data_IF_065753498306
#
_entry.id   IF_065753498306
#
_cell.length_a   1.000
_cell.length_b   1.000
_cell.length_c   1.000
_cell.angle_alpha   90.00
_cell.angle_beta   90.00
_cell.angle_gamma   90.00
#
_symmetry.space_group_name_H-M   'P 1'
#
loop_
_entity.id
_entity.type
_entity.pdbx_description
1 polymer ?
#
# COMPACT_ATOMS: atom_id res chain seq x y z
N UNK A 1 -39.31 38.50 14.15
CA UNK A 1 -39.38 38.73 15.56
C UNK A 1 -39.55 37.56 16.32
N UNK A 2 -38.71 36.88 17.24
CA UNK A 2 -38.64 36.36 19.10
C UNK A 2 -36.96 35.78 18.40
N UNK A 3 -36.23 36.72 18.76
CA UNK A 3 -35.73 36.90 20.49
C UNK A 3 -34.43 35.65 20.79
N UNK A 4 -33.66 35.75 20.82
CA UNK A 4 -32.38 34.92 21.71
C UNK A 4 -32.78 34.28 23.07
N UNK A 5 -31.93 33.08 22.96
CA UNK A 5 -31.93 32.13 24.18
C UNK A 5 -30.27 31.94 24.51
N UNK A 6 -29.17 32.48 24.85
CA UNK A 6 -27.84 32.05 25.59
C UNK A 6 -28.48 31.20 26.69
N UNK A 7 -27.20 29.89 26.57
CA UNK A 7 -26.47 29.66 27.82
C UNK A 7 -25.38 29.22 27.52
N UNK A 8 -24.72 29.70 27.76
CA UNK A 8 -23.47 29.48 28.14
C UNK A 8 -22.75 28.73 29.17
N UNK A 9 -22.30 27.58 28.84
CA UNK A 9 -21.63 26.71 29.59
C UNK A 9 -20.28 26.81 29.46
N UNK A 10 -19.43 27.54 30.49
CA UNK A 10 -17.73 27.05 31.15
C UNK A 10 -17.75 25.91 31.71
N UNK A 11 -16.69 25.35 30.67
CA UNK A 11 -15.41 23.72 31.60
C UNK A 11 -14.46 25.13 31.40
N UNK A 12 -14.27 25.27 33.34
CA UNK A 12 -12.72 25.28 33.83
C UNK A 12 -12.33 23.77 33.88
N UNK A 13 -10.81 23.92 33.44
CA UNK A 13 -9.84 23.06 33.05
C UNK A 13 -9.25 22.56 34.44
N UNK A 14 -9.03 21.00 34.43
CA UNK A 14 -8.02 20.70 35.44
C UNK A 14 -7.72 19.32 35.05
N UNK A 15 -6.87 19.67 34.04
CA UNK A 15 -5.62 18.66 33.86
C UNK A 15 -4.38 18.38 34.19
N UNK A 16 -4.07 18.26 35.25
CA UNK A 16 -2.32 17.92 35.33
C UNK A 16 -1.47 17.01 34.83
N UNK A 17 -0.85 17.89 34.16
CA UNK A 17 -0.17 17.39 33.43
C UNK A 17 1.38 16.54 34.06
N UNK A 18 1.40 15.07 34.25
CA UNK A 18 2.21 14.56 34.63
C UNK A 18 3.61 14.21 33.37
N UNK A 19 4.72 14.59 33.74
CA UNK A 19 5.87 14.63 32.47
C UNK A 19 6.06 13.02 32.45
N UNK A 20 5.85 12.22 31.03
CA UNK A 20 6.40 11.16 30.91
C UNK A 20 7.97 11.03 31.05
N UNK A 21 8.14 10.05 31.57
CA UNK A 21 9.78 10.13 31.76
C UNK A 21 10.37 9.34 31.25
N UNK A 22 10.98 9.39 29.97
CA UNK A 22 11.12 8.16 29.13
C UNK A 22 12.49 7.12 29.70
N UNK A 23 11.37 6.37 30.08
CA UNK A 23 12.08 4.75 30.49
C UNK A 23 12.89 3.95 29.35
N UNK A 24 14.47 4.37 28.84
CA UNK A 24 15.14 3.69 27.78
C UNK A 24 15.10 1.94 29.47
N UNK A 25 15.50 0.87 28.92
CA UNK A 25 15.71 0.32 29.67
C UNK A 25 17.34 -0.33 29.24
N UNK A 26 18.08 -0.03 30.26
CA UNK A 26 19.89 -0.64 29.91
C UNK A 26 19.86 -1.94 29.91
N UNK A 27 20.21 -2.53 28.85
CA UNK A 27 20.20 -4.11 28.79
C UNK A 27 22.01 -4.48 29.48
N UNK A 28 21.77 -5.74 30.32
CA UNK A 28 22.73 -6.26 30.76
C UNK A 28 22.66 -7.56 30.64
N UNK A 29 24.17 -8.38 30.21
CA UNK A 29 23.94 -9.27 29.55
C UNK A 29 24.11 -10.58 31.20
N UNK A 30 23.09 -11.76 30.83
CA UNK A 30 23.62 -12.83 31.21
C UNK A 30 22.95 -13.81 30.27
N UNK A 31 24.19 -14.37 29.80
CA UNK A 31 23.73 -15.81 29.06
C UNK A 31 24.06 -17.12 30.38
N UNK A 32 22.72 -17.56 30.36
CA UNK A 32 22.94 -19.33 30.96
C UNK A 32 22.27 -20.56 30.21
N UNK A 33 22.80 -20.56 29.73
CA UNK A 33 22.41 -22.49 29.30
C UNK A 33 21.11 -22.43 29.78
N UNK A 34 19.99 -23.02 29.22
CA UNK A 34 19.31 -23.88 29.22
C UNK A 34 18.78 -25.21 28.18
N UNK A 35 19.01 -25.96 27.77
CA UNK A 35 19.20 -27.39 27.02
C UNK A 35 17.56 -27.76 27.58
N UNK A 36 16.82 -27.49 26.78
CA UNK A 36 15.10 -28.89 26.61
C UNK A 36 15.34 -29.49 25.70
N UNK A 37 15.32 -31.14 26.02
CA UNK A 37 15.14 -31.54 25.22
C UNK A 37 13.51 -31.53 25.38
N UNK A 38 13.05 -31.45 24.16
CA UNK A 38 11.78 -31.90 23.88
C UNK A 38 11.62 -33.45 23.24
N UNK A 39 11.54 -34.01 23.77
CA UNK A 39 10.46 -35.40 23.03
C UNK A 39 10.13 -35.31 21.96
N UNK A 40 10.04 -36.06 20.61
CA UNK A 40 9.01 -36.64 19.47
C UNK A 40 7.45 -36.36 20.42
N UNK A 41 6.89 -36.37 19.59
CA UNK A 41 5.11 -36.70 19.39
C UNK A 41 4.60 -35.41 18.96
N UNK A 42 4.40 -34.86 17.70
CA UNK A 42 3.40 -34.51 16.69
C UNK A 42 3.03 -34.75 14.90
N UNK A 43 2.57 -35.32 15.27
CA UNK A 43 1.92 -35.98 13.70
C UNK A 43 1.31 -34.94 12.78
N UNK A 44 2.03 -34.24 12.21
CA UNK A 44 2.05 -33.37 10.68
C UNK A 44 0.61 -33.68 9.68
N UNK A 45 -0.21 -32.88 9.62
CA UNK A 45 -1.39 -32.77 8.78
C UNK A 45 -0.48 -31.86 7.99
N UNK A 46 0.87 -32.28 7.22
CA UNK A 46 1.37 -31.41 6.25
C UNK A 46 1.23 -32.20 4.78
N UNK A 47 0.27 -32.25 4.55
CA UNK A 47 0.14 -33.10 2.94
C UNK A 47 -1.42 -32.64 2.18
N UNK A 48 -1.22 -31.96 1.68
CA UNK A 48 -2.47 -31.40 0.69
C UNK A 48 -1.83 -30.15 -0.20
N UNK A 49 -0.94 -29.13 0.13
CA UNK A 49 0.05 -28.48 -0.40
C UNK A 49 0.67 -28.73 -1.81
N UNK A 50 1.31 -30.06 -1.61
CA UNK A 50 2.48 -30.03 -2.50
C UNK A 50 2.33 -30.97 -4.05
N UNK A 51 1.11 -30.55 -4.24
CA UNK A 51 0.62 -31.35 -5.56
C UNK A 51 0.69 -30.33 -6.65
N UNK A 52 -0.09 -28.90 -6.30
CA UNK A 52 -0.37 -27.80 -7.68
C UNK A 52 1.06 -27.51 -8.20
N UNK A 53 2.24 -27.47 -7.71
CA UNK A 53 3.12 -26.55 -8.05
C UNK A 53 3.87 -27.22 -9.59
N UNK A 54 3.68 -28.93 -9.60
CA UNK A 54 4.61 -28.92 -10.62
C UNK A 54 3.78 -29.51 -12.51
N UNK A 55 2.86 -28.49 -12.56
CA UNK A 55 2.91 -28.45 -13.79
C UNK A 55 2.53 -26.85 -14.66
N UNK A 56 3.41 -26.10 -14.07
CA UNK A 56 3.45 -25.06 -15.10
C UNK A 56 4.93 -25.15 -16.10
N UNK A 57 4.63 -25.09 -17.38
CA UNK A 57 5.72 -25.08 -18.32
C UNK A 57 6.23 -23.68 -18.03
N UNK A 58 7.45 -23.00 -18.00
CA UNK A 58 7.87 -21.86 -18.20
C UNK A 58 7.96 -21.33 -19.63
N UNK A 59 7.04 -20.63 -19.52
CA UNK A 59 6.97 -19.95 -20.73
C UNK A 59 7.66 -18.74 -21.31
N UNK A 60 8.78 -19.05 -21.63
CA UNK A 60 9.51 -17.97 -22.38
C UNK A 60 9.23 -17.08 -23.18
N UNK A 61 9.10 -15.98 -22.56
CA UNK A 61 8.75 -14.78 -23.20
C UNK A 61 9.64 -14.50 -24.68
N UNK A 62 8.27 -14.58 -26.03
CA UNK A 62 9.32 -14.02 -27.18
C UNK A 62 10.39 -13.10 -26.99
N UNK A 63 10.90 -12.65 -27.55
CA UNK A 63 12.40 -11.20 -27.48
C UNK A 63 11.64 -10.95 -28.57
N UNK A 64 10.78 -9.94 -28.55
CA UNK A 64 10.17 -8.84 -30.24
C UNK A 64 11.93 -8.30 -30.59
N UNK A 65 12.41 -8.44 -31.63
CA UNK A 65 13.59 -7.54 -32.03
C UNK A 65 12.58 -5.89 -32.25
N UNK A 66 12.97 -4.68 -31.61
CA UNK A 66 12.08 -3.45 -32.19
C UNK A 66 13.41 -3.39 -33.50
N UNK A 67 12.54 -3.08 -34.84
CA UNK A 67 12.90 -2.32 -35.90
C UNK A 67 13.71 -1.00 -35.36
N UNK A 68 14.79 -0.22 -35.96
CA UNK A 68 15.37 0.87 -35.80
C UNK A 68 14.71 1.96 -36.53
N UNK A 69 13.92 2.67 -35.59
CA UNK A 69 13.49 4.11 -36.38
C UNK A 69 14.36 5.26 -36.39
N UNK A 70 14.42 5.87 -37.59
CA UNK A 70 15.67 7.04 -37.65
C UNK A 70 15.12 8.38 -37.46
N UNK A 71 15.98 8.53 -36.30
CA UNK A 71 15.38 9.90 -35.37
C UNK A 71 16.34 10.95 -36.46
N UNK A 72 15.33 11.71 -36.95
CA UNK A 72 15.91 13.69 -37.26
C UNK A 72 14.76 14.14 -36.70
N UNK A 73 16.04 14.29 -35.51
CA UNK A 73 16.27 15.71 -34.86
C UNK A 73 15.02 16.57 -34.70
N UNK A 74 14.36 16.41 -33.18
CA UNK A 74 14.09 17.06 -32.09
C UNK A 74 14.35 15.95 -30.74
N UNK A 75 15.13 16.98 -30.07
CA UNK A 75 15.36 15.73 -28.81
C UNK A 75 13.94 16.23 -27.65
N UNK A 76 13.05 14.99 -28.01
CA UNK A 76 11.66 15.04 -27.95
C UNK A 76 11.90 15.35 -25.99
N UNK A 77 11.80 15.93 -25.20
CA UNK A 77 11.86 16.26 -23.76
C UNK A 77 11.89 14.76 -22.81
N UNK A 78 12.58 14.20 -22.12
CA UNK A 78 12.36 13.27 -21.44
C UNK A 78 11.18 13.16 -20.23
N UNK A 79 10.53 12.13 -20.74
CA UNK A 79 9.15 11.59 -19.97
C UNK A 79 9.53 11.82 -18.48
N UNK A 80 8.79 12.17 -17.59
CA UNK A 80 8.70 12.18 -15.91
C UNK A 80 7.17 11.66 -15.91
N UNK A 81 6.69 11.45 -16.53
CA UNK A 81 5.00 10.77 -16.40
C UNK A 81 4.72 8.93 -17.31
N UNK A 82 5.20 8.28 -16.89
CA UNK A 82 5.30 6.86 -17.35
C UNK A 82 5.02 5.79 -16.44
N UNK A 83 4.03 4.62 -17.21
CA UNK A 83 3.62 3.64 -16.55
C UNK A 83 4.99 2.63 -15.50
N UNK A 84 4.63 2.21 -14.59
CA UNK A 84 5.53 1.90 -13.80
C UNK A 84 7.22 2.75 -13.52
N UNK A 85 7.00 4.16 -13.43
CA UNK A 85 7.94 4.78 -12.98
C UNK A 85 7.52 5.04 -11.44
N UNK A 86 8.64 5.55 -10.47
CA UNK A 86 8.17 6.04 -9.39
C UNK A 86 7.65 7.11 -9.04
N UNK A 87 6.76 7.26 -7.95
CA UNK A 87 6.24 8.97 -7.81
C UNK A 87 5.96 8.57 -6.28
N UNK A 88 6.15 9.92 -5.77
CA UNK A 88 6.07 10.78 -4.77
C UNK A 88 4.55 11.72 -4.27
N UNK A 89 4.21 11.16 -3.26
CA UNK A 89 3.18 13.04 -2.70
C UNK A 89 3.71 13.10 -1.48
N UNK A 90 4.08 14.57 -1.51
CA UNK A 90 4.75 15.28 0.29
C UNK A 90 3.21 15.58 0.78
N UNK A 91 3.55 15.79 1.69
CA UNK A 91 3.09 16.32 2.77
C UNK A 91 2.47 17.54 2.32
N UNK A 92 1.20 18.21 3.11
CA UNK A 92 1.06 19.45 2.55
C UNK A 92 1.87 20.54 3.02
N UNK A 93 2.46 20.63 4.40
CA UNK A 93 3.54 21.48 4.77
C UNK A 93 4.79 20.13 5.37
N UNK A 94 5.73 20.47 4.71
CA UNK A 94 6.87 19.08 5.21
C UNK A 94 7.65 20.11 6.60
N UNK A 95 6.86 21.21 6.63
CA UNK A 95 7.25 21.97 7.77
C UNK A 95 6.85 21.54 8.97
N UNK A 96 5.89 21.20 8.38
CA UNK A 96 4.57 21.42 9.85
C UNK A 96 3.33 20.12 9.58
N UNK A 97 3.87 18.51 9.26
CA UNK A 97 3.30 18.03 8.27
C UNK A 97 2.27 17.18 9.32
N UNK A 98 2.05 17.67 10.88
CA UNK A 98 0.80 17.30 11.48
C UNK A 98 -0.66 18.08 10.95
N UNK A 99 -0.08 19.33 10.67
CA UNK A 99 -1.15 19.70 10.31
C UNK A 99 -1.86 20.51 11.21
N UNK A 100 -2.07 20.08 12.95
CA UNK A 100 -2.87 20.72 13.92
C UNK A 100 -1.52 20.96 14.71
N UNK A 101 -1.84 22.83 14.61
CA UNK A 101 -0.90 23.24 15.68
C UNK A 101 0.73 23.16 15.34
N UNK A 102 0.66 23.14 14.20
CA UNK A 102 1.91 23.22 13.55
C UNK A 102 3.11 22.78 14.01
N UNK A 103 3.13 21.66 14.37
CA UNK A 103 4.21 21.28 14.95
C UNK A 103 5.05 20.26 14.28
N UNK A 104 6.03 20.93 13.96
CA UNK A 104 7.50 19.76 13.15
C UNK A 104 7.55 18.27 13.49
N UNK A 105 7.51 17.86 12.64
CA UNK A 105 8.24 16.14 12.78
C UNK A 105 9.58 15.95 13.67
N UNK A 106 9.94 16.93 13.39
CA UNK A 106 11.43 17.23 14.88
C UNK A 106 10.72 17.32 16.26
N UNK A 107 9.86 18.10 16.60
CA UNK A 107 9.31 18.62 18.04
C UNK A 107 8.23 17.39 18.42
N UNK A 108 7.76 16.53 17.33
CA UNK A 108 6.82 15.14 18.02
C UNK A 108 7.69 14.25 18.37
N UNK A 109 8.67 13.92 17.18
CA UNK A 109 9.94 12.83 17.26
C UNK A 109 11.04 12.84 17.95
N UNK A 110 11.60 14.35 18.34
CA UNK A 110 12.96 14.15 18.85
C UNK A 110 13.43 14.04 17.38
N UNK A 111 13.90 13.62 16.18
CA UNK A 111 14.45 13.31 15.00
C UNK A 111 14.36 14.26 14.18
N UNK A 112 15.05 15.15 13.51
CA UNK A 112 15.71 15.85 12.30
C UNK A 112 15.60 15.02 10.94
N UNK A 113 14.56 14.96 10.28
CA UNK A 113 14.23 13.94 8.79
C UNK A 113 14.48 15.01 7.43
N UNK A 114 14.92 14.36 6.72
CA UNK A 114 15.08 15.20 5.18
C UNK A 114 13.15 15.54 5.03
N UNK A 115 12.73 16.58 4.26
CA UNK A 115 11.35 16.50 4.17
C UNK A 115 10.94 15.69 3.29
N UNK A 116 11.47 14.94 2.19
CA UNK A 116 11.18 14.52 1.28
C UNK A 116 10.89 13.03 2.09
N UNK A 117 11.55 12.33 3.22
CA UNK A 117 11.56 11.27 4.03
C UNK A 117 9.95 11.42 4.14
N UNK A 118 9.30 12.19 4.32
CA UNK A 118 7.65 12.29 4.92
C UNK A 118 7.23 12.02 3.40
N UNK A 119 7.41 11.75 2.36
CA UNK A 119 6.77 11.82 1.08
C UNK A 119 5.92 10.31 1.12
N UNK A 120 4.90 10.21 0.64
CA UNK A 120 4.79 8.43 0.18
C UNK A 120 5.14 8.16 -0.91
N UNK A 121 5.33 6.67 -1.03
CA UNK A 121 5.86 6.40 -2.40
C UNK A 121 4.82 5.67 -2.83
N UNK A 122 5.03 5.24 -3.93
CA UNK A 122 4.08 4.87 -4.86
C UNK A 122 4.58 5.00 -6.37
N UNK A 123 3.84 3.94 -7.42
CA UNK A 123 4.60 4.14 -8.64
C UNK A 123 3.36 4.66 -9.48
N UNK A 124 3.55 5.13 -10.75
CA UNK A 124 2.86 5.65 -11.62
C UNK A 124 2.39 4.40 -12.59
N UNK A 125 0.92 4.73 -12.51
CA UNK A 125 0.25 4.08 -13.16
C UNK A 125 0.26 4.62 -15.16
N UNK A 126 -1.15 3.94 -15.40
CA UNK A 126 -1.00 4.44 -17.06
C UNK A 126 -1.40 5.66 -17.33
N UNK A 127 -0.39 6.86 -18.21
CA UNK A 127 -0.97 7.53 -18.77
C UNK A 127 -1.45 8.06 -19.76
N UNK A 128 -2.31 8.83 -20.09
CA UNK A 128 -3.26 8.88 -21.57
C UNK A 128 -3.85 10.54 -21.49
N UNK A 129 -4.88 10.35 -22.51
CA UNK A 129 -5.96 11.68 -22.71
C UNK A 129 -7.37 11.09 -22.84
N UNK A 130 -7.90 11.72 -21.63
CA UNK A 130 -9.28 10.95 -21.87
C UNK A 130 -10.17 12.34 -22.25
N UNK A 131 -10.99 12.07 -23.18
CA UNK A 131 -11.69 12.80 -24.14
C UNK A 131 -13.58 13.16 -23.21
N UNK A 132 -13.89 14.18 -22.85
CA UNK A 132 -14.87 14.02 -21.71
C UNK A 132 -16.26 14.22 -22.47
N UNK A 133 -17.21 13.98 -22.53
CA UNK A 133 -18.35 14.02 -23.23
C UNK A 133 -18.75 15.54 -23.81
N UNK A 134 -18.41 16.65 -23.18
CA UNK A 134 -18.69 17.82 -24.18
C UNK A 134 -17.46 18.19 -25.13
N UNK A 135 -16.60 17.05 -25.17
CA UNK A 135 -15.35 17.43 -26.57
C UNK A 135 -13.97 17.74 -25.49
N UNK A 136 -14.11 18.09 -24.56
CA UNK A 136 -12.72 18.48 -23.81
C UNK A 136 -11.98 17.36 -23.49
N UNK A 137 -10.52 17.78 -23.87
CA UNK A 137 -9.45 16.80 -23.80
C UNK A 137 -8.51 17.06 -22.22
N UNK A 138 -8.54 15.92 -21.43
CA UNK A 138 -7.80 15.90 -20.10
C UNK A 138 -6.81 15.14 -20.56
N UNK A 139 -5.02 15.04 -20.27
CA UNK A 139 -4.59 14.61 -20.03
C UNK A 139 -4.19 13.70 -18.76
N UNK A 140 -4.14 12.88 -18.63
CA UNK A 140 -4.54 12.13 -16.74
C UNK A 140 -3.35 10.87 -16.79
N UNK A 141 -3.23 10.75 -15.68
CA UNK A 141 -2.69 9.96 -14.62
C UNK A 141 -2.96 8.96 -14.08
N UNK A 142 -3.61 7.52 -14.40
CA UNK A 142 -4.31 6.87 -13.09
C UNK A 142 -3.31 6.17 -12.48
N UNK A 143 -3.92 6.15 -10.87
CA UNK A 143 -2.96 5.57 -9.38
C UNK A 143 -4.29 4.95 -8.70
N UNK A 144 -3.18 4.32 -7.85
CA UNK A 144 -3.98 3.97 -6.62
C UNK A 144 -4.56 4.80 -5.25
N UNK A 145 -5.79 4.76 -5.35
CA UNK A 145 -6.45 6.00 -4.63
C UNK A 145 -5.41 6.41 -3.40
N UNK A 146 -5.33 5.08 -2.37
CA UNK A 146 -4.66 5.32 -1.26
C UNK A 146 -3.16 5.90 -1.15
N UNK A 147 -2.68 5.88 -2.75
CA UNK A 147 -1.28 6.91 -2.99
C UNK A 147 -1.77 8.25 -3.12
N UNK A 148 -2.79 8.91 -3.53
CA UNK A 148 -3.74 10.44 -3.68
C UNK A 148 -4.29 10.61 -2.50
N UNK A 149 -4.38 9.71 -1.25
CA UNK A 149 -5.73 10.49 -0.32
C UNK A 149 -4.80 11.90 0.32
N UNK A 150 -5.76 12.43 0.52
CA UNK A 150 -5.20 13.49 1.57
C UNK A 150 -4.34 13.34 2.82
N UNK A 151 -5.21 12.41 3.36
CA UNK A 151 -4.64 11.44 5.16
C UNK A 151 -3.72 10.53 5.12
N UNK A 152 -2.64 10.68 5.35
CA UNK A 152 -2.28 9.11 5.50
C UNK A 152 -2.78 8.26 6.63
N UNK A 153 -1.99 6.90 6.66
CA UNK A 153 -2.59 6.37 7.73
C UNK A 153 -2.12 6.93 9.41
N UNK A 154 -1.30 7.61 9.46
CA UNK A 154 -0.43 8.73 10.99
C UNK A 154 -1.56 9.82 11.07
N UNK A 155 -2.34 10.23 9.77
CA UNK A 155 -3.35 11.32 9.94
C UNK A 155 -2.41 12.14 9.55
N UNK A 156 -1.03 12.26 8.92
CA UNK A 156 -0.69 13.23 8.35
C UNK A 156 -1.08 13.90 7.15
N UNK A 157 -1.41 15.45 6.87
CA UNK A 157 -2.18 15.90 5.26
C UNK A 157 -1.27 15.53 4.59
N UNK A 158 -1.54 15.01 3.04
CA UNK A 158 -0.57 15.21 2.04
C UNK A 158 -1.05 16.29 1.61
N UNK A 159 -0.13 16.51 0.51
CA UNK A 159 -0.34 17.61 -0.45
C UNK A 159 -1.20 17.27 -1.44
N UNK A 160 -1.74 17.81 -2.45
CA UNK A 160 -2.03 17.84 -4.18
C UNK A 160 -1.30 17.62 -5.27
N UNK A 161 0.12 17.66 -4.99
CA UNK A 161 0.60 17.63 -6.32
C UNK A 161 1.54 16.75 -6.51
N UNK A 162 1.56 15.63 -7.35
CA UNK A 162 2.16 14.75 -7.46
C UNK A 162 3.86 14.87 -8.47
N UNK A 163 4.57 14.24 -7.86
CA UNK A 163 5.91 14.69 -7.90
C UNK A 163 6.96 13.15 -8.60
N UNK A 164 7.52 13.21 -9.73
CA UNK A 164 8.73 11.99 -9.97
C UNK A 164 9.96 13.03 -9.24
N UNK A 165 10.37 11.91 -8.76
CA UNK A 165 11.64 11.35 -8.67
C UNK A 165 12.70 11.62 -9.36
N UNK A 166 13.43 12.40 -9.74
CA UNK A 166 14.54 12.01 -10.94
C UNK A 166 16.22 12.74 -10.43
N UNK A 167 16.91 12.15 -11.23
CA UNK A 167 18.39 13.05 -10.33
C UNK A 167 18.52 14.24 -11.12
N UNK A 168 18.70 14.71 -9.74
CA UNK A 168 18.31 16.71 -9.42
C UNK A 168 17.25 17.22 -9.09
N UNK A 169 16.39 16.39 -8.27
CA UNK A 169 15.07 16.76 -7.62
C UNK A 169 14.05 16.13 -8.05
N UNK A 170 12.90 16.86 -7.35
CA UNK A 170 11.55 16.44 -7.62
C UNK A 170 10.74 17.29 -8.97
N UNK A 171 10.53 16.54 -9.74
CA UNK A 171 9.36 17.14 -10.72
C UNK A 171 7.89 17.14 -10.99
N UNK A 172 7.24 18.23 -10.89
CA UNK A 172 5.68 17.71 -10.72
C UNK A 172 5.27 16.90 -11.78
N UNK A 173 4.60 16.18 -11.49
CA UNK A 173 3.45 15.51 -12.73
C UNK A 173 2.42 16.40 -13.14
N UNK A 174 1.36 16.91 -11.75
CA UNK A 174 0.40 17.53 -12.14
C UNK A 174 -0.22 17.26 -10.78
N UNK A 175 -1.63 17.29 -10.69
CA UNK A 175 -2.89 18.12 -9.49
C UNK A 175 -3.67 16.88 -9.53
N UNK A 176 -3.76 15.98 -8.21
CA UNK A 176 -4.62 15.20 -8.11
C UNK A 176 -5.96 15.65 -8.06
N UNK A 177 -6.82 15.65 -9.00
CA UNK A 177 -8.89 15.88 -9.40
C UNK A 177 -9.09 14.54 -8.46
N UNK A 178 -9.18 13.36 -8.91
CA UNK A 178 -10.08 12.31 -7.73
C UNK A 178 -9.99 11.48 -7.60
N UNK A 179 -10.46 10.87 -6.10
CA UNK A 179 -9.67 9.81 -5.25
C UNK A 179 -10.77 8.98 -5.08
N UNK A 180 -10.66 7.99 -4.71
CA UNK A 180 -11.51 7.16 -4.06
C UNK A 180 -10.92 5.77 -3.03
N UNK A 181 -11.10 5.72 -2.00
CA UNK A 181 -10.70 4.56 -1.16
C UNK A 181 -11.57 3.99 -0.36
N UNK A 182 -12.59 3.42 -1.06
CA UNK A 182 -13.62 2.72 -0.21
C UNK A 182 -13.48 1.60 -0.20
N UNK A 183 -13.87 1.09 1.53
CA UNK A 183 -13.94 -0.45 1.76
C UNK A 183 -12.30 -0.74 1.66
N UNK A 184 -11.38 -0.02 1.84
CA UNK A 184 -10.11 -1.03 1.95
C UNK A 184 -9.84 -1.87 2.94
N UNK A 185 -9.70 -2.85 2.96
CA UNK A 185 -8.74 -3.69 4.57
C UNK A 185 -7.80 -2.79 5.55
N UNK A 186 -8.28 -2.49 6.51
CA UNK A 186 -7.21 -2.17 7.76
C UNK A 186 -6.32 -2.89 8.40
N UNK A 187 -5.26 -3.06 9.00
CA UNK A 187 -4.71 -3.96 9.63
C UNK A 187 -5.11 -4.83 10.80
N UNK A 188 -6.46 -4.08 11.45
CA UNK A 188 -7.38 -4.35 12.30
C UNK A 188 -8.71 -4.92 12.49
N UNK A 189 -8.85 -5.38 10.91
CA UNK A 189 -9.63 -6.03 10.46
C UNK A 189 -9.41 -7.90 10.64
N UNK A 190 -10.48 -8.29 10.81
CA UNK A 190 -10.46 -9.53 11.04
C UNK A 190 -10.36 -10.32 9.50
N UNK A 191 -9.79 -11.60 9.17
CA UNK A 191 -9.39 -11.93 8.39
C UNK A 191 -10.84 -12.25 7.05
N UNK A 192 -11.95 -12.90 7.96
CA UNK A 192 -13.32 -12.61 7.23
C UNK A 192 -13.31 -11.56 6.43
N UNK A 193 -13.29 -10.36 7.33
CA UNK A 193 -13.63 -8.65 7.17
C UNK A 193 -12.82 -8.21 5.69
N UNK A 194 -11.50 -8.77 6.36
CA UNK A 194 -10.51 -8.09 4.86
C UNK A 194 -10.90 -8.55 4.01
N UNK A 195 -11.19 -9.76 4.04
CA UNK A 195 -11.55 -10.32 2.38
C UNK A 195 -12.52 -10.07 1.82
N UNK A 196 -13.86 -10.30 2.94
CA UNK A 196 -14.90 -9.46 1.99
C UNK A 196 -14.77 -7.94 1.57
N UNK A 197 -13.98 -6.81 2.29
CA UNK A 197 -13.44 -5.21 2.23
C UNK A 197 -12.67 -5.48 0.79
N UNK A 198 -11.79 -6.39 0.63
CA UNK A 198 -10.95 -6.44 -0.92
C UNK A 198 -11.56 -6.53 -1.73
N UNK A 199 -12.73 -7.57 -1.73
CA UNK A 199 -13.50 -7.95 -2.84
C UNK A 199 -14.45 -7.00 -3.40
N UNK A 200 -14.29 -6.07 -2.50
CA UNK A 200 -15.28 -4.84 -2.65
C UNK A 200 -15.03 -3.28 -2.91
N UNK A 201 -13.40 -3.25 -2.62
CA UNK A 201 -12.66 -1.79 -2.55
C UNK A 201 -12.68 -1.39 -3.36
N UNK A 202 -12.64 0.01 -3.59
CA UNK A 202 -12.42 0.86 -4.80
C UNK A 202 -11.34 1.49 -4.01
N UNK A 203 -10.30 1.70 -5.03
CA UNK A 203 -8.85 2.09 -4.53
C UNK A 203 -8.18 3.05 -6.07
N UNK A 204 -9.03 3.99 -6.41
CA UNK A 204 -8.49 4.60 -7.73
C UNK A 204 -7.75 6.25 -7.42
N UNK A 205 -7.80 6.77 -7.90
CA UNK A 205 -7.22 8.44 -8.16
C UNK A 205 -6.69 8.57 -9.15
N UNK A 206 -7.37 9.89 -10.09
CA UNK A 206 -7.17 10.32 -10.78
C UNK A 206 -6.18 11.80 -10.43
N UNK A 207 -4.63 11.81 -11.06
CA UNK A 207 -4.05 12.97 -11.24
C UNK A 207 -4.03 13.56 -12.68
N UNK A 208 -4.54 14.87 -12.79
CA UNK A 208 -3.81 16.14 -13.91
C UNK A 208 -2.83 16.41 -14.21
N UNK A 209 -2.31 15.83 -15.48
CA UNK A 209 -0.58 16.15 -16.17
C UNK A 209 -0.89 17.84 -16.09
N UNK A 210 -0.19 18.39 -15.46
CA UNK A 210 0.36 19.59 -15.84
C UNK A 210 0.58 19.77 -17.71
N UNK A 211 0.46 20.90 -18.20
CA UNK A 211 0.94 21.13 -19.27
C UNK A 211 2.50 21.17 -19.53
N UNK A 212 2.67 20.67 -20.69
CA UNK A 212 4.13 20.46 -21.04
C UNK A 212 4.91 19.14 -20.19
N UNK A 213 4.18 18.61 -19.09
CA UNK A 213 4.62 17.11 -18.87
C UNK A 213 4.70 16.22 -20.32
N UNK A 214 5.96 15.80 -20.22
CA UNK A 214 6.39 14.55 -21.56
C UNK A 214 5.80 13.36 -20.87
N UNK A 215 5.48 12.70 -21.62
CA UNK A 215 4.88 11.21 -21.24
C UNK A 215 5.41 10.00 -22.00
N UNK A 216 4.98 8.77 -21.67
CA UNK A 216 5.72 8.00 -22.36
C UNK A 216 4.34 6.42 -21.92
N UNK A 217 4.30 6.05 -23.08
CA UNK A 217 2.97 5.11 -23.14
C UNK A 217 3.01 4.06 -22.80
N UNK A 218 4.66 3.26 -23.08
CA UNK A 218 4.87 1.96 -22.36
C UNK A 218 4.99 1.50 -21.42
N UNK A 219 4.96 0.46 -20.86
CA UNK A 219 4.92 0.15 -19.75
C UNK A 219 6.54 -0.17 -19.19
N UNK A 220 7.13 0.34 -18.43
CA UNK A 220 8.81 -0.38 -17.92
C UNK A 220 8.65 0.10 -16.41
N UNK A 221 9.76 -0.73 -16.05
CA UNK A 221 9.90 -0.01 -14.98
C UNK A 221 11.64 -0.86 -14.49
N UNK A 222 11.82 0.09 -13.72
CA UNK A 222 13.38 -0.51 -12.27
C UNK A 222 12.67 -0.71 -11.45
N UNK A 223 13.64 -2.14 -10.53
CA UNK A 223 13.14 -2.45 -9.38
C UNK A 223 14.35 -1.32 -8.47
N UNK A 224 13.98 -1.58 -6.85
CA UNK A 224 13.88 -0.72 -5.92
C UNK A 224 16.21 -0.90 -6.13
N UNK A 225 16.64 -2.06 -6.36
CA UNK A 225 18.00 -2.18 -6.57
C UNK A 225 18.43 -1.42 -7.99
N UNK A 226 18.01 -0.93 -9.32
CA UNK A 226 18.40 -0.36 -9.70
C UNK A 226 18.75 -1.41 -11.10
N UNK A 227 18.08 -2.79 -11.23
CA UNK A 227 18.95 -3.84 -11.85
C UNK A 227 18.57 -3.47 -13.71
N UNK A 228 18.27 -2.47 -14.00
CA UNK A 228 17.86 -1.62 -15.53
C UNK A 228 16.08 -2.15 -15.55
N UNK A 229 15.99 -1.42 -16.86
CA UNK A 229 14.63 -1.54 -17.46
C UNK A 229 14.21 -2.36 -18.14
N UNK A 230 12.73 -3.14 -17.43
CA UNK A 230 11.98 -4.46 -18.25
C UNK A 230 12.05 -3.22 -19.50
N UNK A 231 12.26 -4.73 -20.96
CA UNK A 231 11.52 -4.33 -21.74
C UNK A 231 10.68 -3.77 -22.55
N UNK A 232 10.50 -2.34 -22.95
CA UNK A 232 8.92 -1.59 -22.69
C UNK A 232 8.04 -2.15 -23.71
N UNK A 233 6.77 -1.80 -23.04
CA UNK A 233 5.45 -2.66 -23.21
C UNK A 233 4.63 -1.40 -23.59
N UNK A 234 4.37 -1.41 -25.08
CA UNK A 234 3.26 -0.13 -25.31
C UNK A 234 2.09 -0.26 -24.84
N UNK A 235 1.23 0.50 -24.25
CA UNK A 235 0.08 0.69 -23.59
C UNK A 235 -1.08 0.54 -25.17
N UNK A 236 -1.94 -0.29 -25.61
CA UNK A 236 -3.08 -0.17 -26.74
C UNK A 236 -4.01 0.21 -26.44
N UNK A 237 -4.36 0.13 -25.26
CA UNK A 237 -6.37 0.52 -25.01
C UNK A 237 -6.47 -0.13 -23.33
N UNK A 238 -7.63 0.03 -23.52
CA UNK A 238 -8.06 -0.67 -21.72
C UNK A 238 -8.95 -1.84 -21.84
N UNK A 239 -8.70 -2.96 -20.91
CA UNK A 239 -8.84 -4.21 -20.98
C UNK A 239 -10.68 -4.26 -20.53
N UNK A 240 -11.82 -4.27 -20.90
CA UNK A 240 -13.00 -4.02 -20.68
C UNK A 240 -13.60 -5.61 -19.80
N UNK A 241 -14.23 -5.17 -19.01
CA UNK A 241 -14.75 -6.10 -18.06
C UNK A 241 -16.11 -6.19 -18.05
N UNK A 242 -17.48 -7.27 -18.05
CA UNK A 242 -18.39 -7.20 -18.60
C UNK A 242 -19.26 -6.46 -16.27
N UNK A 243 -20.01 -5.82 -16.35
CA UNK A 243 -20.36 -5.50 -15.12
C UNK A 243 -20.98 -6.24 -14.37
N UNK A 244 -20.30 -6.02 -13.30
CA UNK A 244 -20.59 -7.62 -12.00
C UNK A 244 -21.33 -6.53 -11.27
N UNK A 245 -22.69 -7.16 -10.49
CA UNK A 245 -23.12 -6.65 -8.86
C UNK A 245 -21.99 -6.29 -7.94
N UNK A 246 -22.31 -5.97 -6.88
CA UNK A 246 -21.60 -5.99 -6.02
C UNK A 246 -21.17 -7.27 -5.28
N UNK A 247 -19.81 -7.60 -4.65
CA UNK A 247 -19.59 -9.48 -4.56
C UNK A 247 -20.07 -10.49 -5.49
N UNK A 248 -20.22 -9.96 -6.44
CA UNK A 248 -20.45 -11.07 -7.62
C UNK A 248 -18.89 -11.30 -8.25
N UNK A 249 -18.90 -12.59 -8.45
CA UNK A 249 -17.11 -13.04 -9.40
C UNK A 249 -17.19 -13.58 -10.02
N UNK A 250 -16.68 -13.01 -11.34
CA UNK A 250 -16.43 -14.12 -12.49
C UNK A 250 -14.59 -14.11 -12.71
N UNK A 251 -15.04 -15.30 -13.32
CA UNK A 251 -13.92 -16.18 -13.77
C UNK A 251 -13.48 -16.04 -15.43
N UNK A 252 -14.39 -15.00 -16.39
CA UNK A 252 -13.62 -14.74 -17.43
C UNK A 252 -12.38 -14.53 -17.36
N UNK A 253 -11.14 -14.45 -18.00
CA UNK A 253 -9.99 -14.10 -18.44
C UNK A 253 -9.03 -15.05 -17.33
N UNK A 254 -10.23 -16.32 -16.56
CA UNK A 254 -9.09 -17.34 -15.73
C UNK A 254 -8.02 -17.56 -16.25
N UNK A 255 -7.08 -17.50 -15.46
CA UNK A 255 -5.59 -17.87 -15.96
C UNK A 255 -4.39 -17.55 -16.97
N UNK A 256 -5.42 -15.89 -17.63
CA UNK A 256 -4.63 -15.40 -18.83
C UNK A 256 -3.40 -14.56 -17.69
N UNK A 257 -2.74 -14.35 -18.62
CA UNK A 257 -1.18 -13.99 -18.00
C UNK A 257 -1.18 -12.35 -17.87
N UNK A 258 -0.71 -11.62 -16.64
CA UNK A 258 -0.99 -10.25 -16.12
C UNK A 258 0.24 -10.27 -15.96
N UNK A 259 1.25 -9.20 -16.45
CA UNK A 259 1.98 -8.54 -15.54
C UNK A 259 2.02 -6.85 -15.28
N UNK A 260 2.30 -6.88 -14.01
CA UNK A 260 2.86 -5.42 -13.19
C UNK A 260 4.25 -5.24 -13.11
N UNK A 261 4.19 -3.56 -13.58
CA UNK A 261 5.63 -3.01 -13.30
C UNK A 261 5.35 -1.93 -11.95
N UNK A 262 6.25 -1.87 -11.26
CA UNK A 262 6.12 -1.12 -9.54
C UNK A 262 7.57 -0.61 -9.76
N UNK A 263 8.03 0.21 -8.75
CA UNK A 263 9.28 0.55 -8.87
C UNK A 263 9.62 -0.08 -7.60
N UNK A 264 9.15 -0.58 -6.56
CA UNK A 264 10.06 -1.09 -5.79
C UNK A 264 10.50 -2.87 -6.32
N UNK A 265 9.62 -3.89 -7.22
CA UNK A 265 10.03 -4.96 -7.28
C UNK A 265 10.05 -5.03 -8.38
N UNK A 266 9.77 -4.10 -9.86
CA UNK A 266 9.94 -3.75 -10.61
C UNK A 266 9.01 -5.14 -11.62
N UNK A 267 9.29 -5.13 -12.77
CA UNK A 267 8.11 -6.04 -13.53
C UNK A 267 8.15 -7.60 -12.97
N UNK A 268 7.37 -7.95 -12.80
CA UNK A 268 6.51 -9.15 -12.20
C UNK A 268 5.18 -9.68 -12.71
N UNK A 269 5.06 -10.86 -13.51
CA UNK A 269 4.29 -11.64 -14.39
C UNK A 269 4.10 -12.70 -13.91
N UNK A 270 2.17 -13.37 -14.00
CA UNK A 270 2.06 -13.83 -13.04
C UNK A 270 0.43 -14.72 -13.74
N UNK A 271 -0.63 -14.49 -12.96
CA UNK A 271 -2.13 -15.12 -14.02
C UNK A 271 -3.29 -14.32 -13.38
N UNK A 272 -4.31 -13.87 -13.80
CA UNK A 272 -5.82 -13.68 -13.22
C UNK A 272 -6.12 -15.00 -12.67
N UNK A 273 -7.01 -14.64 -11.82
CA UNK A 273 -8.01 -15.64 -10.97
C UNK A 273 -9.27 -15.28 -11.07
N UNK A 274 -9.37 -14.49 -10.64
CA UNK A 274 -10.61 -13.76 -11.09
C UNK A 274 -10.77 -12.30 -11.03
N UNK A 275 -12.22 -11.78 -11.59
CA UNK A 275 -12.40 -10.75 -10.95
C UNK A 275 -14.07 -9.85 -10.22
N UNK A 276 -13.78 -9.12 -9.88
CA UNK A 276 -15.05 -8.40 -9.00
C UNK A 276 -15.72 -7.47 -9.69
N UNK A 277 -16.21 -6.61 -9.45
CA UNK A 277 -17.02 -5.23 -10.06
C UNK A 277 -15.85 -3.97 -9.92
N UNK A 278 -14.75 -4.12 -9.57
CA UNK A 278 -14.25 -3.17 -8.80
C UNK A 278 -12.61 -3.80 -8.86
N UNK A 279 -12.08 -5.07 -8.70
CA UNK A 279 -11.21 -5.23 -8.69
C UNK A 279 -10.84 -6.61 -9.76
N UNK A 280 -9.11 -6.88 -10.22
CA UNK A 280 -8.84 -8.06 -10.72
C UNK A 280 -8.16 -8.56 -9.84
N UNK A 281 -8.45 -9.78 -9.39
CA UNK A 281 -7.41 -10.83 -8.52
C UNK A 281 -6.23 -11.12 -9.35
N UNK A 282 -4.79 -11.63 -8.80
CA UNK A 282 -3.63 -12.31 -9.27
C UNK A 282 -3.05 -13.04 -8.36
N UNK A 283 -2.43 -13.72 -9.38
CA UNK A 283 -1.41 -14.81 -8.90
C UNK A 283 -0.44 -15.06 -9.08
N UNK A 284 0.89 -15.09 -8.34
CA UNK A 284 2.45 -15.63 -8.78
C UNK A 284 2.81 -14.00 -9.25
N UNK A 285 2.01 -12.91 -8.32
CA UNK A 285 3.17 -10.96 -9.15
C UNK A 285 3.51 -11.14 -7.31
N UNK A 286 4.61 -10.65 -7.03
CA UNK A 286 5.58 -10.14 -6.32
C UNK A 286 5.01 -8.31 -6.18
N UNK A 287 4.42 -8.19 -4.61
CA UNK A 287 4.24 -6.89 -4.41
C UNK A 287 5.01 -5.99 -3.04
N UNK A 288 5.04 -5.37 -2.98
CA UNK A 288 5.85 -4.80 -1.85
C UNK A 288 5.37 -3.63 -2.05
N UNK A 289 5.21 -2.79 -0.40
CA UNK A 289 5.13 -1.17 0.03
C UNK A 289 5.42 0.07 -1.18
N UNK A 290 5.19 0.62 -2.30
CA UNK A 290 5.18 1.64 -3.60
C UNK A 290 5.38 1.09 -4.42
N UNK A 291 4.88 -0.62 -4.81
CA UNK A 291 4.02 -0.86 -5.84
C UNK A 291 3.06 -0.28 -6.32
N UNK A 292 2.41 0.31 -5.32
CA UNK A 292 1.24 0.40 -5.56
C UNK A 292 0.91 1.70 -6.60
N UNK A 293 -0.07 1.68 -7.30
CA UNK A 293 -0.91 2.32 -8.53
C UNK A 293 -0.06 2.23 -9.66
N UNK A 294 0.97 1.58 -9.82
CA UNK A 294 1.49 0.60 -11.11
C UNK A 294 0.56 -0.06 -11.55
N UNK A 295 1.37 0.01 -13.14
CA UNK A 295 0.20 -0.53 -14.20
C UNK A 295 0.34 -2.21 -14.03
N UNK A 296 -1.12 -2.65 -14.03
CA UNK A 296 -0.83 -3.84 -14.51
C UNK A 296 -1.68 -4.37 -15.98
N UNK A 297 -0.83 -4.79 -16.43
CA UNK A 297 -1.62 -5.12 -18.14
C UNK A 297 -1.30 -6.49 -18.96
N UNK A 298 -1.29 -6.90 -19.70
CA UNK A 298 -1.41 -7.99 -20.78
C UNK A 298 -0.55 -8.25 -20.87
N UNK A 299 0.64 -8.66 -21.01
CA UNK A 299 2.04 -8.51 -21.85
C UNK A 299 1.85 -9.08 -23.16
N UNK A 300 0.74 -9.61 -23.78
CA UNK A 300 0.74 -10.82 -25.25
C UNK A 300 -0.09 -8.86 -25.89
N UNK A 301 -0.86 -8.29 -25.54
CA UNK A 301 -1.68 -7.38 -25.97
C UNK A 301 -1.35 -5.89 -25.64
N UNK A 302 -1.05 -5.67 -24.90
CA UNK A 302 -0.41 -4.40 -24.11
C UNK A 302 -1.22 -3.72 -23.28
N UNK A 303 -2.70 -4.06 -23.39
CA UNK A 303 -3.95 -3.72 -22.72
C UNK A 303 -3.58 -3.62 -21.27
N UNK A 304 -4.77 -2.27 -21.16
CA UNK A 304 -4.05 -2.23 -19.35
C UNK A 304 -5.69 -2.86 -18.65
N UNK A 305 -5.21 -3.75 -17.62
CA UNK A 305 -6.11 -4.02 -16.90
C UNK A 305 -6.41 -3.54 -15.61
N UNK A 306 -5.38 -2.99 -15.16
CA UNK A 306 -5.96 -1.94 -13.97
C UNK A 306 -4.12 -1.49 -13.44
N UNK A 307 -4.55 -0.54 -12.07
CA UNK A 307 -3.55 -0.40 -11.09
C UNK A 307 -3.35 -1.06 -9.76
N UNK A 308 -2.32 -1.31 -9.41
CA UNK A 308 -1.31 -2.39 -8.17
C UNK A 308 -2.33 -1.31 -7.08
N UNK A 309 -2.98 -2.59 -6.45
CA UNK A 309 -3.80 -1.76 -5.48
C UNK A 309 -3.29 -2.54 -3.58
N UNK A 310 -3.94 -3.65 -3.72
CA UNK A 310 -3.43 -4.61 -2.30
C UNK A 310 -2.23 -5.75 -2.80
N UNK A 311 -1.66 -5.90 -1.70
CA UNK A 311 -0.77 -7.39 -2.27
C UNK A 311 -0.72 -8.16 -0.72
N UNK A 312 -1.05 -9.77 -0.75
CA UNK A 312 -1.09 -10.26 -0.42
C UNK A 312 0.15 -11.89 -0.43
N UNK A 313 1.08 -11.57 -0.07
CA UNK A 313 1.99 -12.43 -0.45
C UNK A 313 2.20 -12.83 -2.44
N UNK A 314 2.07 -14.24 -2.34
CA UNK A 314 1.90 -14.34 -4.33
C UNK A 314 0.38 -13.85 -4.90
N UNK A 315 -0.46 -13.60 -3.62
CA UNK A 315 -1.86 -13.06 -4.13
C UNK A 315 -1.50 -11.55 -4.06
N UNK A 316 -2.36 -10.89 -4.99
CA UNK A 316 -2.95 -9.13 -4.89
C UNK A 316 -4.20 -8.84 -5.62
N UNK A 317 -4.07 -7.82 -5.84
CA UNK A 317 -5.33 -6.93 -6.59
C UNK A 317 -4.64 -5.91 -7.32
N UNK A 318 -5.59 -5.49 -8.59
CA UNK A 318 -5.18 -4.42 -9.50
C UNK A 318 -6.68 -4.10 -9.25
N UNK A 319 -6.65 -2.38 -8.84
CA UNK A 319 -7.87 -1.99 -9.15
C UNK A 319 -8.32 -1.58 -10.75
N UNK A 320 -9.67 -2.13 -11.48
CA UNK A 320 -10.13 -2.25 -13.10
C UNK A 320 -9.52 -0.61 -13.67
N UNK A 321 -9.14 -0.62 -14.53
CA UNK A 321 -8.72 0.77 -15.22
C UNK A 321 -9.66 0.94 -15.82
N UNK A 322 -10.66 0.25 -16.38
CA UNK A 322 -12.14 0.20 -17.25
C UNK A 322 -12.97 1.50 -16.26
N UNK A 323 -13.30 0.00 -15.01
CA UNK A 323 -14.09 1.00 -14.09
C UNK A 323 -13.76 2.13 -13.23
N UNK A 324 -12.17 2.58 -13.33
CA UNK A 324 -12.09 3.63 -12.42
C UNK A 324 -12.36 4.67 -13.29
N UNK A 325 -11.90 4.81 -14.91
CA UNK A 325 -11.50 5.94 -15.52
C UNK A 325 -13.45 6.40 -15.56
N UNK A 326 -14.43 4.82 -15.91
CA UNK A 326 -15.89 5.03 -16.45
C UNK A 326 -16.71 6.21 -15.16
N UNK A 327 -16.01 5.61 -13.78
CA UNK A 327 -16.65 5.83 -12.80
C UNK A 327 -15.95 7.12 -12.87
N UNK A 328 -14.69 8.14 -12.65
CA UNK A 328 -14.11 9.01 -12.74
C UNK A 328 -14.92 10.34 -13.90
N UNK A 329 -14.96 10.03 -14.50
CA UNK A 329 -15.85 10.82 -15.74
C UNK A 329 -17.13 10.77 -15.71
N UNK A 330 -17.87 9.71 -15.25
CA UNK A 330 -19.78 9.61 -15.54
C UNK A 330 -19.82 9.19 -16.89
N UNK A 331 -18.57 7.62 -17.43
CA UNK A 331 -18.84 7.23 -18.76
C UNK A 331 -19.80 6.47 -18.65
N UNK A 332 -20.65 5.95 -19.52
CA UNK A 332 -20.97 4.52 -19.64
C UNK A 332 -20.08 3.28 -19.49
N UNK A 333 -20.70 2.20 -19.05
CA UNK A 333 -20.05 1.09 -18.18
C UNK A 333 -19.47 0.52 -19.86
N UNK A 334 -18.46 -0.16 -20.32
CA UNK A 334 -17.49 -0.51 -21.39
C UNK A 334 -17.75 0.23 -22.30
N UNK A 335 -17.54 1.97 -21.95
CA UNK A 335 -17.18 2.59 -23.48
C UNK A 335 -15.83 3.26 -23.06
N UNK A 336 -14.91 2.71 -22.13
CA UNK A 336 -13.56 3.22 -22.09
C UNK A 336 -13.06 3.74 -23.10
N UNK A 337 -12.54 2.88 -23.99
CA UNK A 337 -11.40 2.88 -25.18
C UNK A 337 -12.40 3.72 -26.52
N UNK A 338 -13.51 4.41 -26.05
CA UNK A 338 -14.33 5.30 -26.67
C UNK A 338 -13.67 6.72 -26.55
N UNK A 339 -13.34 7.02 -24.95
CA UNK A 339 -12.80 8.30 -24.51
C UNK A 339 -11.81 8.11 -24.17
N UNK A 340 -10.84 7.15 -24.02
CA UNK A 340 -9.47 6.93 -22.92
C UNK A 340 -8.66 6.92 -24.08
N UNK A 341 -7.40 7.69 -24.34
CA UNK A 341 -6.58 6.89 -25.13
C UNK A 341 -5.05 6.92 -24.71
N UNK A 342 -4.72 5.73 -24.47
CA UNK A 342 -3.24 5.98 -23.96
C UNK A 342 -2.12 6.51 -24.59
N UNK A 343 -1.26 7.18 -23.83
CA UNK A 343 -0.36 7.92 -24.31
C UNK A 343 0.50 7.45 -25.21
N UNK A 344 1.55 8.27 -26.84
CA UNK A 344 2.16 7.22 -27.28
C UNK A 344 3.30 7.06 -26.69
N UNK A 345 3.86 5.51 -26.75
CA UNK A 345 5.32 5.64 -26.46
C UNK A 345 6.69 6.31 -27.06
N UNK A 346 7.14 6.76 -26.07
CA UNK A 346 8.06 7.70 -26.13
C UNK A 346 9.61 7.69 -26.25
N UNK A 347 9.87 6.51 -25.37
CA UNK A 347 11.03 5.86 -25.53
C UNK A 347 12.24 6.60 -24.37
N UNK A 348 12.03 7.75 -24.74
CA UNK A 348 12.97 8.57 -23.95
C UNK A 348 12.49 9.05 -22.46
N UNK A 349 12.82 8.33 -21.47
CA UNK A 349 12.60 8.39 -20.11
C UNK A 349 13.22 9.30 -19.17
N UNK A 350 12.73 10.08 -18.03
CA UNK A 350 13.88 10.57 -17.69
C UNK A 350 14.75 9.98 -16.71
N UNK A 351 16.02 9.86 -16.10
CA UNK A 351 17.10 8.92 -14.93
C UNK A 351 15.76 9.42 -13.59
N UNK A 352 15.31 8.34 -13.56
CA UNK A 352 14.45 8.19 -12.09
C UNK A 352 15.70 7.55 -10.95
N UNK A 353 14.72 8.46 -9.79
CA UNK A 353 15.66 8.13 -8.31
C UNK A 353 14.98 6.11 -8.15
N UNK A 354 15.85 5.78 -7.70
CA UNK A 354 15.13 4.18 -7.12
C UNK A 354 14.93 4.44 -5.57
N UNK A 355 14.05 4.01 -5.31
CA UNK A 355 13.74 3.98 -3.70
C UNK A 355 15.46 3.78 -2.96
N UNK A 356 15.76 2.90 -3.41
CA UNK A 356 17.03 2.54 -2.77
C UNK A 356 17.93 3.77 -2.39
N UNK A 357 18.59 4.39 -3.92
CA UNK A 357 19.02 5.83 -4.05
C UNK A 357 18.45 6.56 -3.05
N UNK A 358 17.27 7.00 -2.62
CA UNK A 358 16.71 8.02 -1.93
C UNK A 358 16.78 7.34 -0.39
N UNK A 359 16.58 6.20 0.21
CA UNK A 359 16.98 5.42 1.57
C UNK A 359 18.35 5.85 1.57
N UNK A 360 19.50 5.54 0.75
CA UNK A 360 20.60 5.69 1.30
C UNK A 360 21.24 7.61 1.48
N UNK A 361 20.49 8.32 0.58
CA UNK A 361 20.25 9.88 1.00
C UNK A 361 19.29 10.17 2.03
N UNK A 362 18.66 9.39 2.87
CA UNK A 362 18.23 9.72 3.86
C UNK A 362 18.60 9.24 5.20
N UNK A 363 19.13 7.91 5.17
CA UNK A 363 20.26 7.15 6.11
C UNK A 363 21.14 8.53 6.21
N UNK A 364 21.45 8.77 5.38
CA UNK A 364 22.91 9.51 5.10
C UNK A 364 22.94 10.94 6.13
N UNK A 365 21.51 11.39 5.32
CA UNK A 365 20.98 13.01 6.31
C UNK A 365 20.59 12.38 7.54
N UNK A 366 20.13 11.49 8.39
CA UNK A 366 19.42 11.19 9.23
C UNK A 366 20.76 10.72 10.64
N UNK A 367 21.88 10.37 9.65
CA UNK A 367 22.75 10.12 11.10
C UNK A 367 24.02 11.55 11.11
N UNK A 368 24.00 12.28 9.97
CA UNK A 368 25.02 13.60 10.40
C UNK A 368 23.90 14.72 10.68
N UNK A 369 22.52 14.65 11.04
CA UNK A 369 21.66 15.63 11.80
C UNK A 369 20.90 15.55 13.12
N UNK A 370 21.02 14.16 13.06
CA UNK A 370 20.92 13.24 14.64
C UNK A 370 21.96 12.76 15.09
N UNK A 371 22.23 13.40 16.07
CA UNK A 371 23.49 13.04 17.54
C UNK A 371 23.30 11.55 17.89
N UNK A 372 23.95 9.92 18.02
CA UNK A 372 23.32 9.51 18.25
C UNK A 372 22.67 8.45 17.52
N UNK A 373 22.14 8.78 16.25
CA UNK A 373 21.42 7.74 15.26
C UNK A 373 22.51 6.96 14.67
N UNK A 374 22.86 5.76 14.54
CA UNK A 374 23.63 4.78 14.02
C UNK A 374 22.78 4.51 12.79
N UNK A 375 23.59 3.68 11.48
CA UNK A 375 23.25 3.52 10.88
C UNK A 375 22.45 2.01 11.12
N UNK A 376 22.99 1.23 12.27
CA UNK A 376 21.87 0.48 12.35
C UNK A 376 20.60 0.25 13.00
N UNK A 377 20.58 1.18 13.41
CA UNK A 377 19.45 1.75 14.31
C UNK A 377 18.31 2.18 13.12
N UNK A 378 18.54 2.47 12.15
CA UNK A 378 17.54 3.32 10.73
C UNK A 378 17.69 2.57 9.80
N UNK A 379 18.44 1.31 10.05
CA UNK A 379 18.39 -0.09 8.65
C UNK A 379 16.96 -0.65 8.99
N UNK A 380 16.27 -0.63 7.90
CA UNK A 380 14.67 -1.57 7.83
C UNK A 380 14.96 -2.68 8.94
N UNK A 381 14.14 -3.71 9.50
CA UNK A 381 14.28 -4.42 9.36
C UNK A 381 13.64 -5.60 8.92
N UNK A 382 14.69 -6.67 8.39
CA UNK A 382 14.36 -7.50 8.00
C UNK A 382 13.37 -8.36 7.81
N UNK A 383 12.39 -8.98 6.81
CA UNK A 383 11.16 -9.63 7.16
C UNK A 383 11.34 -10.67 8.18
N UNK A 384 12.41 -11.01 8.68
CA UNK A 384 12.96 -12.13 9.32
C UNK A 384 12.70 -11.61 10.76
N UNK A 385 13.17 -10.18 10.90
CA UNK A 385 13.43 -9.64 11.97
C UNK A 385 11.72 -9.11 11.96
N UNK A 386 11.14 -8.93 11.65
CA UNK A 386 9.54 -8.65 11.61
C UNK A 386 8.62 -9.74 11.78
N UNK A 387 8.71 -10.87 11.54
CA UNK A 387 8.69 -11.70 11.93
C UNK A 387 8.66 -11.87 13.17
N UNK A 388 10.08 -12.04 13.49
CA UNK A 388 10.66 -12.37 15.18
C UNK A 388 9.93 -11.24 16.31
N UNK A 389 9.55 -9.91 15.88
CA UNK A 389 9.54 -9.06 16.54
C UNK A 389 7.76 -8.94 16.44
N UNK A 390 7.16 -9.43 15.40
CA UNK A 390 5.30 -9.68 15.46
C UNK A 390 5.77 -11.09 16.23
N UNK A 391 6.34 -12.42 16.30
CA UNK A 391 6.02 -13.06 17.17
C UNK A 391 6.09 -12.39 19.19
N UNK A 392 7.14 -12.17 19.18
CA UNK A 392 7.57 -11.21 20.26
C UNK A 392 6.16 -10.45 21.28
N UNK A 393 5.58 -9.55 19.96
CA UNK A 393 4.76 -8.35 20.51
C UNK A 393 3.28 -9.11 20.90
N UNK A 394 3.16 -10.59 19.95
CA UNK A 394 2.02 -11.23 20.06
C UNK A 394 2.16 -12.08 21.41
N UNK A 395 3.10 -12.61 21.96
CA UNK A 395 3.90 -13.12 23.26
C UNK A 395 3.55 -12.47 24.41
N UNK A 396 4.15 -11.47 24.58
CA UNK A 396 4.21 -10.08 25.60
C UNK A 396 2.45 -10.11 25.90
N UNK A 397 1.66 -9.62 24.64
CA UNK A 397 0.18 -9.05 24.84
C UNK A 397 -0.40 -10.03 25.09
N UNK A 398 -0.26 -11.52 24.39
CA UNK A 398 -1.00 -12.70 25.40
C UNK A 398 -1.18 -12.80 27.22
N UNK A 399 0.09 -12.38 27.93
CA UNK A 399 0.33 -12.03 28.99
C UNK A 399 -0.53 -11.30 29.63
N UNK A 400 -0.47 -10.19 29.24
CA UNK A 400 -1.45 -9.09 29.77
C UNK A 400 -2.94 -9.29 29.77
N UNK A 401 -3.25 -9.71 28.13
CA UNK A 401 -4.88 -10.32 28.06
C UNK A 401 -5.18 -11.29 29.09
N UNK A 402 -4.76 -12.52 29.27
CA UNK A 402 -4.45 -13.51 30.23
C UNK A 402 -4.89 -12.79 31.87
N UNK A 403 -3.66 -12.00 32.06
CA UNK A 403 -4.14 -11.41 33.33
C UNK A 403 -5.40 -10.29 33.60
N UNK A 404 -5.96 -9.69 32.01
CA UNK A 404 -6.77 -8.58 32.14
C UNK A 404 -8.69 -9.56 32.35
N UNK A 405 -8.04 -11.08 31.55
CA UNK A 405 -9.25 -12.01 31.89
C UNK A 405 -9.79 -12.41 33.17
N UNK A 406 -8.29 -12.63 33.80
CA UNK A 406 -8.36 -13.47 35.03
C UNK A 406 -9.11 -11.72 36.11
N UNK A 407 -8.75 -10.68 35.94
CA UNK A 407 -8.94 -9.83 36.56
C UNK A 407 -10.42 -9.09 36.61
N UNK A 408 -11.10 -9.44 35.33
CA UNK A 408 -12.41 -9.65 35.36
C UNK A 408 -13.32 -10.58 35.49
N UNK A 409 -12.37 -11.34 35.72
CA UNK A 409 -13.31 -12.71 36.40
C UNK A 409 -13.53 -12.32 38.13
N UNK A 410 -12.59 -12.02 38.31
CA UNK A 410 -12.68 -11.44 40.00
C UNK A 410 -13.34 -10.61 40.18
N UNK A 411 -12.89 -9.11 39.37
CA UNK A 411 -14.48 -8.11 39.75
C UNK A 411 -15.38 -8.58 39.28
N UNK A 412 -16.04 -9.49 38.28
CA UNK A 412 -17.06 -9.81 37.92
C UNK A 412 -17.99 -10.66 39.40
N UNK A 413 -17.05 -11.48 40.19
CA UNK A 413 -17.28 -12.15 41.33
C UNK A 413 -17.82 -11.12 42.27
N UNK A 414 -16.84 -9.87 42.53
CA UNK A 414 -17.27 -9.12 43.84
C UNK A 414 -18.68 -8.42 43.33
N UNK A 415 -18.96 -8.17 41.81
CA UNK A 415 -19.94 -7.43 41.53
C UNK A 415 -21.14 -8.40 41.80
N UNK A 416 -21.17 -9.66 41.90
CA UNK A 416 -22.11 -9.90 41.77
C UNK A 416 -22.51 -10.25 43.23
N UNK A 417 -21.55 -10.33 44.32
CA UNK A 417 -21.61 -10.69 45.53
C UNK A 417 -22.10 -9.11 45.93
N UNK A 418 -22.08 -8.22 45.29
CA UNK A 418 -22.55 -6.53 46.07
C UNK A 418 -23.74 -6.10 45.28
N UNK A 419 -24.89 -7.45 44.72
CA UNK A 419 -26.05 -7.28 44.23
C UNK A 419 -26.22 -6.72 42.51
N UNK A 420 -24.91 -6.61 41.99
CA UNK A 420 -25.08 -6.30 40.20
C UNK A 420 -26.07 -7.26 39.68
N UNK A 421 -26.57 -6.45 38.88
CA UNK A 421 -27.67 -7.58 37.83
C UNK A 421 -26.74 -8.52 37.05
N UNK A 422 -26.93 -10.22 37.46
CA UNK A 422 -26.14 -10.92 36.52
C UNK A 422 -25.99 -10.53 34.69
N UNK A 423 -27.46 -10.17 33.88
CA UNK A 423 -27.15 -9.44 32.88
C UNK A 423 -26.35 -8.62 32.38
N UNK A 424 -25.91 -7.69 33.61
CA UNK A 424 -25.16 -6.41 33.00
C UNK A 424 -23.85 -7.09 33.33
N UNK A 425 -23.51 -8.13 34.20
CA UNK A 425 -22.08 -8.72 34.05
C UNK A 425 -21.47 -9.75 32.96
N UNK A 426 -22.97 -10.45 32.67
CA UNK A 426 -23.08 -10.80 30.97
C UNK A 426 -22.71 -10.32 30.26
N UNK A 427 -23.22 -8.69 29.80
CA UNK A 427 -22.99 -7.84 29.27
C UNK A 427 -21.44 -7.06 28.70
N UNK A 428 -21.02 -7.20 29.89
CA UNK A 428 -19.65 -6.69 30.31
C UNK A 428 -18.43 -8.25 29.93
N UNK A 429 -18.84 -9.21 30.43
CA UNK A 429 -18.31 -10.50 29.74
C UNK A 429 -17.96 -10.57 28.37
N UNK A 430 -19.57 -10.43 27.55
CA UNK A 430 -19.29 -10.37 26.38
C UNK A 430 -18.66 -9.27 25.48
N UNK A 431 -18.82 -8.01 26.20
CA UNK A 431 -17.41 -7.16 25.51
C UNK A 431 -16.11 -7.27 25.58
N UNK A 432 -15.78 -7.83 26.61
CA UNK A 432 -14.66 -8.51 27.18
C UNK A 432 -13.96 -9.43 26.50
N UNK A 433 -14.67 -10.54 26.57
CA UNK A 433 -14.93 -11.53 24.96
C UNK A 433 -14.43 -11.40 24.03
N UNK A 434 -15.25 -10.09 23.37
CA UNK A 434 -15.62 -9.67 21.57
C UNK A 434 -14.33 -8.84 22.16
N UNK A 435 -13.27 -8.11 23.02
CA UNK A 435 -12.44 -6.96 22.81
C UNK A 435 -11.28 -8.08 22.42
N UNK A 436 -10.89 -9.29 23.26
CA UNK A 436 -9.59 -10.07 23.40
C UNK A 436 -10.07 -11.02 22.29
N UNK A 437 -10.78 -11.52 21.61
CA UNK A 437 -11.35 -12.10 20.45
C UNK A 437 -10.46 -11.07 19.23
N UNK A 438 -11.00 -9.90 18.87
CA UNK A 438 -10.49 -9.08 18.00
C UNK A 438 -8.88 -8.42 18.28
N UNK A 439 -8.45 -8.63 19.31
CA UNK A 439 -7.00 -8.20 19.82
C UNK A 439 -6.64 -9.35 19.22
N UNK A 440 -6.83 -10.78 19.92
CA UNK A 440 -5.81 -11.86 19.50
C UNK A 440 -5.70 -12.34 18.34
N UNK A 441 -6.72 -11.90 17.24
CA UNK A 441 -6.86 -12.18 15.52
C UNK A 441 -6.21 -11.04 15.48
N UNK A 442 -6.25 -10.14 15.47
CA UNK A 442 -4.82 -8.74 14.92
C UNK A 442 -4.02 -9.56 15.17
N UNK A 443 -3.13 -10.19 16.30
CA UNK A 443 -1.98 -10.67 16.59
C UNK A 443 -1.49 -11.77 15.37
N UNK A 444 -2.58 -12.78 15.84
CA UNK A 444 -2.45 -13.86 14.57
C UNK A 444 -2.30 -13.18 13.15
N UNK A 445 -3.18 -12.47 12.83
CA UNK A 445 -2.75 -11.78 11.37
C UNK A 445 -1.74 -11.44 10.90
N UNK A 446 -1.41 -10.63 11.70
CA UNK A 446 0.19 -9.95 12.01
C UNK A 446 1.53 -10.92 12.03
N UNK A 447 1.33 -11.86 13.09
CA UNK A 447 2.35 -13.05 12.88
C UNK A 447 1.87 -13.49 11.47
N UNK A 448 1.09 -14.18 11.51
CA UNK A 448 1.04 -14.92 9.69
C UNK A 448 1.33 -14.12 8.67
N UNK A 449 0.75 -12.74 8.60
CA UNK A 449 1.71 -11.72 7.52
C UNK A 449 2.69 -11.67 7.35
N UNK A 450 3.61 -11.31 8.84
CA UNK A 450 5.13 -11.56 8.68
C UNK A 450 6.02 -12.72 8.62
N UNK A 451 5.19 -13.76 8.96
CA UNK A 451 6.00 -15.24 8.82
C UNK A 451 5.88 -15.52 6.97
N UNK A 452 4.79 -14.90 6.29
CA UNK A 452 4.82 -15.29 4.95
C UNK A 452 5.54 -14.58 4.23
N UNK A 453 5.33 -13.09 5.03
CA UNK A 453 6.79 -12.27 4.39
C UNK A 453 8.40 -12.64 4.19
N UNK A 454 8.44 -13.04 5.65
CA UNK A 454 9.86 -13.62 5.67
C UNK A 454 9.67 -15.10 5.30
N UNK A 455 8.77 -15.93 5.07
CA UNK A 455 9.41 -17.42 4.55
C UNK A 455 9.33 -17.14 2.68
N UNK A 456 8.68 -15.85 1.69
CA UNK A 456 9.02 -15.25 0.78
C UNK A 456 10.00 -14.80 0.61
N UNK A 457 10.70 -13.87 1.59
CA UNK A 457 12.02 -13.46 1.32
C UNK A 457 13.02 -14.10 1.19
N UNK A 458 13.08 -15.35 2.42
CA UNK A 458 14.02 -16.55 1.93
C UNK A 458 13.95 -17.42 0.75
N UNK A 459 12.90 -17.47 0.01
CA UNK A 459 12.49 -18.36 -1.42
C UNK A 459 13.06 -17.67 -2.57
N UNK A 460 13.30 -15.97 -2.11
CA UNK A 460 13.56 -14.83 -3.30
C UNK A 460 13.06 -14.20 -3.85
N UNK A 461 11.32 -13.97 -3.06
CA UNK A 461 10.20 -13.34 -3.64
C UNK A 461 10.49 -11.61 -3.45
#
# INVERSE_FOLDING_TARGET
RFSAGETGFSYRNGVVQKPIRSVIPRMCPLWSRLTVVISRRFSSPAIVFAVLCSLIPAVQAPTAAAAPVDHQGTTASAAIAAPGAPMRLRPFDAAAPFGQGNATFKEVTGLDVHPNMLARVCTQGPVGTVTLPNGTKQRIMLSAGHCLAAEDVTGMLMGRTVDAPVRGGYKNLGTIDLVRTNGLPSGYDQLGTSAQKALRAEDWGVVVLDDGVATDGAASSRDQFNRGPSAPVPMTGVRTYRTLAPGEIALDNFAQPVCKDGSMKGRNCGVQLFYTANNVWTLNLSYATGDSGGVNFDPKTGQIIGVTSLGFGPLGTAQRADRAIESAYDLPAGTVNEHFTPAAPNGNRADFVSAKEEEAEFNQYLTEHNPGVTPEMIAPPTPRQQFDQAVAHATADAGVIANDVRDFAVLSSVAAVAGVPLGQIADAGNTVANAVGTYANAHITNVVNAGVYAALDELGY
#
